data_IF_995281367084
#
_entry.id   IF_995281367084
#
_cell.length_a   1.000
_cell.length_b   1.000
_cell.length_c   1.000
_cell.angle_alpha   90.00
_cell.angle_beta   90.00
_cell.angle_gamma   90.00
#
_symmetry.space_group_name_H-M   'P 1'
#
loop_
_entity.id
_entity.type
_entity.pdbx_description
1 polymer ?
#
# COMPACT_ATOMS: atom_id res chain seq x y z
N UNK A 1 -5.35 12.36 16.41
CA UNK A 1 -4.98 13.44 15.49
C UNK A 1 -3.98 12.25 14.72
N UNK A 2 -2.90 11.30 15.32
CA UNK A 2 -2.53 9.67 14.74
C UNK A 2 -3.66 9.30 14.32
N UNK A 3 -4.93 8.48 14.52
CA UNK A 3 -6.14 7.45 14.12
C UNK A 3 -6.59 8.08 13.13
N UNK A 4 -6.70 9.34 12.83
CA UNK A 4 -7.06 9.83 11.20
C UNK A 4 -5.92 9.31 10.50
N UNK A 5 -4.57 9.94 10.16
CA UNK A 5 -3.71 10.15 9.25
C UNK A 5 -3.61 8.27 8.78
N UNK A 6 -3.30 7.18 10.28
CA UNK A 6 -3.51 5.93 10.01
C UNK A 6 -4.46 5.38 9.59
N UNK A 7 -6.20 5.80 9.27
CA UNK A 7 -6.69 5.96 8.57
C UNK A 7 -6.77 6.05 7.04
N UNK A 8 -6.08 7.11 6.95
CA UNK A 8 -5.86 7.54 5.71
C UNK A 8 -4.76 6.63 4.84
N UNK A 9 -4.16 6.64 5.37
CA UNK A 9 -2.36 5.20 5.17
C UNK A 9 -3.19 4.44 4.92
N UNK A 10 -4.38 3.64 5.75
CA UNK A 10 -4.91 2.47 5.35
C UNK A 10 -5.39 2.36 4.02
N UNK A 11 -6.14 3.74 3.51
CA UNK A 11 -6.64 3.92 2.18
C UNK A 11 -5.99 4.20 1.32
N UNK A 12 -4.60 4.03 1.78
CA UNK A 12 -3.44 4.39 0.54
C UNK A 12 -3.07 3.28 -0.31
N UNK A 13 -2.65 3.83 -1.61
CA UNK A 13 -2.38 2.60 -2.35
C UNK A 13 -3.29 3.18 -3.83
N UNK A 14 -4.28 2.85 -3.85
CA UNK A 14 -5.28 2.36 -4.86
C UNK A 14 -4.78 3.98 -6.00
N UNK A 15 -4.13 5.16 -5.20
CA UNK A 15 -4.03 6.24 -6.04
C UNK A 15 -2.68 6.58 -6.85
N UNK A 16 -1.49 5.12 -6.68
CA UNK A 16 -0.62 5.01 -7.55
C UNK A 16 -1.14 4.02 -9.12
N UNK A 17 -2.56 3.47 -9.36
CA UNK A 17 -2.76 3.13 -9.99
C UNK A 17 -3.15 3.98 -10.98
N UNK A 18 -2.90 5.47 -10.90
CA UNK A 18 -2.99 6.05 -12.00
C UNK A 18 -2.00 6.33 -12.74
N UNK A 19 -0.57 6.14 -12.56
CA UNK A 19 0.53 5.94 -12.89
C UNK A 19 0.33 4.59 -13.86
N UNK A 20 -0.61 3.60 -13.95
CA UNK A 20 -0.73 2.27 -14.87
C UNK A 20 -2.02 2.99 -16.11
N UNK A 21 -2.03 4.77 -15.72
CA UNK A 21 -2.86 4.93 -17.07
C UNK A 21 -3.15 4.96 -18.53
N UNK A 22 -1.38 5.14 -18.79
CA UNK A 22 -0.75 5.03 -20.10
C UNK A 22 -1.23 2.90 -20.40
N UNK A 23 -1.30 2.03 -19.61
CA UNK A 23 -1.31 0.76 -19.92
C UNK A 23 -2.95 0.26 -19.42
N UNK A 24 -3.43 1.01 -18.94
CA UNK A 24 -4.84 0.97 -18.71
C UNK A 24 -6.00 1.25 -19.86
N UNK A 25 -6.83 0.36 -20.20
CA UNK A 25 -7.94 0.95 -20.92
C UNK A 25 -8.94 2.12 -20.64
N UNK A 26 -8.67 3.00 -20.98
CA UNK A 26 -9.36 4.21 -20.32
C UNK A 26 -10.68 4.22 -21.26
N UNK A 27 -11.50 3.34 -20.54
CA UNK A 27 -12.93 3.55 -20.67
C UNK A 27 -13.62 3.63 -19.17
N UNK A 28 -14.63 3.56 -19.33
CA UNK A 28 -15.50 3.66 -18.04
C UNK A 28 -16.11 2.19 -17.19
N UNK A 29 -15.57 1.39 -17.81
CA UNK A 29 -15.56 -0.05 -17.30
C UNK A 29 -14.29 0.09 -16.32
N UNK A 30 -13.14 0.35 -17.49
CA UNK A 30 -12.12 -0.06 -15.78
C UNK A 30 -12.12 1.15 -14.95
N UNK A 31 -12.82 2.61 -14.88
CA UNK A 31 -12.78 3.80 -13.46
C UNK A 31 -13.65 2.46 -12.82
N UNK A 32 -14.69 2.30 -13.25
CA UNK A 32 -16.07 1.51 -12.67
C UNK A 32 -15.52 0.32 -11.80
N UNK A 33 -14.63 -0.49 -12.29
CA UNK A 33 -13.83 -1.58 -11.82
C UNK A 33 -13.35 -1.16 -10.07
N UNK A 34 -12.38 0.15 -10.54
CA UNK A 34 -11.41 0.34 -9.35
C UNK A 34 -12.31 1.07 -8.44
N UNK A 35 -13.39 2.12 -8.67
CA UNK A 35 -14.34 2.73 -8.13
C UNK A 35 -14.83 1.56 -6.62
N UNK A 36 -15.80 0.27 -7.61
CA UNK A 36 -15.41 -0.99 -6.84
C UNK A 36 -14.75 -1.76 -5.80
N UNK A 37 -13.29 -2.12 -6.37
CA UNK A 37 -12.88 -2.20 -5.39
C UNK A 37 -12.32 -1.47 -4.64
N UNK A 38 -12.24 0.06 -4.23
CA UNK A 38 -12.26 0.35 -3.36
C UNK A 38 -13.43 0.71 -2.46
N UNK A 39 -14.55 0.64 -3.28
CA UNK A 39 -15.34 0.60 -2.13
C UNK A 39 -15.60 -1.09 -1.07
N UNK A 40 -15.45 -1.66 -1.75
CA UNK A 40 -15.64 -3.42 -1.08
C UNK A 40 -14.49 -2.81 -0.29
N UNK A 41 -13.44 -2.65 -0.46
CA UNK A 41 -12.20 -2.33 0.97
C UNK A 41 -13.03 -1.42 1.71
N UNK A 42 -13.30 -0.60 1.99
CA UNK A 42 -14.29 0.24 2.73
C UNK A 42 -14.91 -0.29 3.67
N UNK A 43 -15.82 -1.21 2.77
CA UNK A 43 -17.14 -2.58 3.66
C UNK A 43 -16.03 -3.62 3.96
N UNK A 44 -15.39 -4.02 3.76
CA UNK A 44 -14.29 -5.03 4.67
C UNK A 44 -14.00 -4.19 5.51
N UNK A 45 -13.03 -2.78 5.75
CA UNK A 45 -12.79 -2.39 6.74
C UNK A 45 -13.52 -2.19 7.80
N UNK A 46 -15.24 -1.57 7.56
CA UNK A 46 -15.83 -1.34 8.52
C UNK A 46 -16.56 -2.39 9.12
N UNK A 47 -16.93 -3.20 8.36
CA UNK A 47 -16.67 -4.90 9.03
C UNK A 47 -16.39 -5.60 9.79
N UNK A 48 -14.96 -5.77 9.32
CA UNK A 48 -14.25 -6.16 10.01
C UNK A 48 -13.87 -5.44 11.51
N UNK A 49 -13.91 -3.86 11.47
CA UNK A 49 -13.97 -3.06 12.86
C UNK A 49 -15.17 -3.02 13.66
N UNK A 50 -16.20 -3.21 13.00
CA UNK A 50 -17.35 -3.18 13.81
C UNK A 50 -17.73 -5.16 14.58
N UNK A 51 -17.38 -5.97 13.59
CA UNK A 51 -16.93 -7.37 13.81
C UNK A 51 -15.75 -7.78 15.37
N UNK A 52 -14.39 -7.27 15.45
CA UNK A 52 -13.78 -6.99 16.43
C UNK A 52 -14.71 -5.54 17.40
N UNK A 53 -15.42 -4.90 17.29
CA UNK A 53 -15.97 -4.07 18.42
C UNK A 53 -17.12 -4.71 19.00
N UNK A 54 -17.65 -5.84 18.42
CA UNK A 54 -18.61 -6.62 19.18
C UNK A 54 -17.79 -7.79 19.81
N UNK A 55 -17.75 -8.18 19.19
CA UNK A 55 -16.52 -9.28 19.92
C UNK A 55 -15.65 -8.69 21.13
N UNK A 56 -14.66 -8.30 21.03
CA UNK A 56 -14.26 -7.78 22.30
C UNK A 56 -14.76 -6.65 23.20
N UNK A 57 -15.17 -5.51 22.32
CA UNK A 57 -15.54 -3.99 23.30
C UNK A 57 -14.51 -2.92 23.21
N UNK A 58 -14.67 -2.31 23.39
CA UNK A 58 -14.02 -0.78 22.85
C UNK A 58 -12.99 -1.03 23.97
N UNK A 59 -13.25 -1.16 25.50
CA UNK A 59 -11.74 -1.46 26.31
C UNK A 59 -10.92 -2.85 25.67
N UNK A 60 -11.00 -3.67 25.50
CA UNK A 60 -10.23 -4.59 25.14
C UNK A 60 -9.65 -4.47 23.38
N UNK A 61 -10.41 -4.21 22.94
CA UNK A 61 -9.75 -4.06 21.65
C UNK A 61 -9.04 -3.00 21.81
N UNK A 62 -8.70 -1.84 22.39
CA UNK A 62 -7.74 -0.83 22.22
C UNK A 62 -6.52 -1.38 22.67
N UNK A 63 -6.44 -2.58 23.75
CA UNK A 63 -5.20 -3.28 24.24
C UNK A 63 -4.80 -4.88 23.08
N UNK A 64 -5.90 -5.16 22.40
CA UNK A 64 -5.66 -6.23 21.56
C UNK A 64 -4.77 -6.09 20.14
N UNK A 65 -3.60 -6.99 20.21
CA UNK A 65 -2.79 -6.73 19.01
C UNK A 65 -3.11 -7.59 17.97
N UNK A 66 -3.46 -7.14 16.65
CA UNK A 66 -4.36 -8.41 15.89
C UNK A 66 -5.24 -8.74 16.45
N UNK A 67 -6.69 -8.00 16.15
CA UNK A 67 -7.85 -8.06 16.88
C UNK A 67 -8.71 -9.19 16.07
N UNK A 68 -7.84 -9.15 14.60
CA UNK A 68 -9.14 -9.99 13.67
C UNK A 68 -8.48 -11.26 13.86
N UNK A 69 -7.08 -11.41 13.68
CA UNK A 69 -6.27 -12.73 14.01
C UNK A 69 -7.07 -13.82 15.23
N UNK A 70 -6.59 -12.87 16.09
CA UNK A 70 -7.04 -13.19 17.36
C UNK A 70 -8.42 -13.64 17.83
N UNK A 71 -8.94 -12.84 17.14
CA UNK A 71 -10.85 -13.58 17.31
C UNK A 71 -11.11 -15.08 16.25
N UNK A 72 -10.50 -14.55 14.86
CA UNK A 72 -10.46 -16.17 14.36
C UNK A 72 -9.96 -17.15 14.73
N UNK A 73 -9.08 -17.61 15.30
CA UNK A 73 -8.49 -18.37 16.46
C UNK A 73 -9.06 -18.73 17.35
N UNK A 74 -10.35 -17.96 17.73
CA UNK A 74 -11.43 -18.61 18.09
C UNK A 74 -12.09 -19.48 17.96
N UNK A 75 -12.40 -19.45 16.61
CA UNK A 75 -13.09 -20.33 15.99
C UNK A 75 -12.66 -22.31 16.36
N UNK A 76 -11.29 -22.60 16.72
CA UNK A 76 -10.95 -23.94 17.07
C UNK A 76 -10.76 -24.88 16.07
N UNK A 77 -10.84 -24.42 14.43
CA UNK A 77 -10.74 -24.96 13.78
C UNK A 77 -9.59 -25.12 12.80
N UNK A 78 -8.47 -26.52 12.38
CA UNK A 78 -7.41 -26.33 12.45
C UNK A 78 -7.11 -25.57 11.36
N UNK A 79 -7.94 -25.47 10.23
CA UNK A 79 -8.03 -24.08 8.95
C UNK A 79 -8.10 -22.84 9.66
N UNK A 80 -8.83 -22.47 10.51
CA UNK A 80 -8.82 -21.38 11.50
C UNK A 80 -7.92 -20.53 12.34
N UNK A 81 -7.26 -21.51 12.77
CA UNK A 81 -5.63 -21.94 13.67
C UNK A 81 -4.50 -21.15 12.58
N UNK A 82 -4.12 -21.31 11.33
CA UNK A 82 -3.77 -21.16 10.39
C UNK A 82 -4.12 -19.95 9.65
N UNK A 83 -5.31 -19.19 9.58
CA UNK A 83 -5.66 -18.14 9.35
C UNK A 83 -4.85 -17.16 9.05
N UNK A 84 -3.69 -17.11 9.54
CA UNK A 84 -2.48 -15.94 9.68
C UNK A 84 -1.57 -16.74 8.48
N UNK A 85 -1.26 -17.46 7.96
CA UNK A 85 -1.34 -17.98 6.88
C UNK A 85 -1.31 -17.82 5.66
N UNK A 86 -2.53 -17.94 5.92
CA UNK A 86 -3.74 -17.67 4.65
C UNK A 86 -3.50 -16.46 4.11
N UNK A 87 -4.03 -15.26 5.59
CA UNK A 87 -3.97 -14.07 5.06
C UNK A 87 -2.52 -13.07 4.67
N UNK A 88 -1.56 -13.74 5.44
CA UNK A 88 -0.04 -13.22 4.73
C UNK A 88 -0.50 -14.07 3.28
N UNK A 89 -0.93 -14.86 2.87
CA UNK A 89 -0.77 -15.14 1.29
C UNK A 89 -1.46 -14.46 0.13
N UNK A 90 -2.57 -14.07 0.99
CA UNK A 90 -2.99 -12.46 0.26
C UNK A 90 -2.14 -11.97 0.24
N UNK A 91 -1.38 -11.18 1.53
CA UNK A 91 -1.33 -9.83 1.88
C UNK A 91 0.03 -10.09 0.52
N UNK A 92 0.46 -11.24 0.50
CA UNK A 92 2.10 -11.37 -0.02
C UNK A 92 1.81 -10.78 -1.78
N UNK A 93 0.41 -11.72 -2.29
CA UNK A 93 0.47 -11.30 -3.31
C UNK A 93 -0.37 -9.74 -3.93
N UNK A 94 -0.65 -8.51 -2.85
CA UNK A 94 -0.55 -7.79 -2.61
C UNK A 94 0.32 -6.52 -2.79
N UNK A 95 1.75 -6.87 -1.89
CA UNK A 95 2.53 -6.49 -1.62
C UNK A 95 3.66 -6.82 -2.72
N UNK A 96 3.98 -7.84 -3.22
CA UNK A 96 4.78 -8.25 -4.79
C UNK A 96 3.91 -7.10 -5.98
N UNK A 97 2.80 -7.06 -6.41
CA UNK A 97 2.05 -6.01 -6.85
C UNK A 97 2.51 -4.91 -6.58
N UNK A 98 2.33 -4.27 -5.32
CA UNK A 98 3.10 -3.00 -4.93
C UNK A 98 4.41 -2.54 -5.08
N UNK A 99 5.35 -3.65 -4.82
CA UNK A 99 6.68 -3.73 -5.41
C UNK A 99 6.90 -3.85 -6.56
N UNK A 100 6.33 -4.16 -7.40
CA UNK A 100 6.40 -4.17 -8.71
C UNK A 100 6.12 -2.99 -9.95
N UNK A 101 4.92 -2.18 -8.90
CA UNK A 101 4.87 -1.06 -9.52
C UNK A 101 5.65 0.13 -9.35
N UNK A 102 6.29 0.03 -8.09
CA UNK A 102 7.39 1.02 -7.77
C UNK A 102 8.32 0.95 -8.07
N UNK A 103 8.85 -0.58 -8.46
CA UNK A 103 10.46 -1.10 -9.09
C UNK A 103 10.16 -0.46 -10.73
N UNK A 104 8.85 -0.14 -11.32
CA UNK A 104 8.72 0.44 -12.60
C UNK A 104 9.11 2.06 -12.43
N UNK A 105 8.00 2.34 -11.18
CA UNK A 105 8.07 3.69 -11.15
C UNK A 105 9.66 4.16 -10.44
N UNK A 106 10.32 3.91 -9.80
CA UNK A 106 11.80 3.91 -9.54
C UNK A 106 12.39 4.13 -10.97
N UNK A 107 12.44 2.57 -11.61
CA UNK A 107 12.90 2.28 -13.26
C UNK A 107 12.73 3.74 -13.70
N UNK A 108 11.66 4.08 -13.97
CA UNK A 108 11.49 5.34 -14.89
C UNK A 108 12.06 6.70 -14.73
N UNK A 109 11.51 6.53 -13.27
CA UNK A 109 12.25 8.25 -12.58
C UNK A 109 13.72 8.49 -13.14
N UNK A 110 14.44 7.06 -12.47
CA UNK A 110 16.03 6.93 -12.82
C UNK A 110 16.36 7.24 -14.31
N UNK A 111 15.72 7.05 -15.37
CA UNK A 111 15.82 7.03 -17.12
C UNK A 111 15.61 8.87 -17.14
N UNK A 112 14.72 9.37 -16.60
CA UNK A 112 14.12 10.81 -16.28
C UNK A 112 15.65 11.74 -15.52
N UNK A 113 15.93 11.24 -14.81
CA UNK A 113 16.84 11.97 -14.03
C UNK A 113 18.59 11.57 -14.54
N UNK A 114 18.94 10.99 -15.25
CA UNK A 114 20.15 10.37 -16.17
C UNK A 114 19.73 10.77 -17.81
N UNK A 115 18.30 11.46 -17.65
CA UNK A 115 18.22 11.96 -19.44
C UNK A 115 18.64 11.06 -20.56
N UNK A 116 17.80 9.69 -20.09
CA UNK A 116 17.76 8.30 -21.15
C UNK A 116 16.20 8.50 -21.40
N UNK A 117 15.21 9.76 -21.39
CA UNK A 117 14.19 9.00 -21.61
C UNK A 117 14.16 8.55 -23.39
N UNK A 118 14.70 8.83 -24.33
CA UNK A 118 14.69 8.71 -25.38
C UNK A 118 15.28 7.13 -25.93
N UNK A 119 15.78 6.48 -25.03
CA UNK A 119 16.50 5.00 -25.12
C UNK A 119 15.55 4.23 -25.06
N UNK A 120 15.77 2.95 -25.44
CA UNK A 120 14.52 2.25 -25.44
C UNK A 120 14.96 1.47 -24.09
N UNK A 121 13.77 0.60 -23.52
CA UNK A 121 13.97 0.40 -22.06
C UNK A 121 15.04 -0.82 -22.50
N UNK A 122 15.79 -0.86 -21.26
CA UNK A 122 16.86 -1.86 -20.93
C UNK A 122 16.84 -3.35 -19.74
N UNK A 123 16.49 -3.83 -20.22
CA UNK A 123 16.82 -5.03 -19.50
C UNK A 123 17.92 -4.84 -17.86
N UNK A 124 19.25 -4.75 -18.39
CA UNK A 124 20.16 -4.18 -17.83
C UNK A 124 19.53 -2.88 -17.03
N UNK A 125 19.22 -2.40 -17.25
CA UNK A 125 18.77 -1.13 -15.93
C UNK A 125 17.91 -1.43 -15.45
N UNK A 126 16.95 -1.90 -15.81
CA UNK A 126 15.76 -2.33 -14.68
C UNK A 126 16.48 -3.47 -13.51
N UNK A 127 17.44 -4.53 -14.31
CA UNK A 127 18.02 -4.83 -12.95
C UNK A 127 18.63 -4.53 -12.20
N UNK A 128 19.75 -3.46 -12.63
CA UNK A 128 20.31 -2.36 -11.73
C UNK A 128 19.33 -1.37 -10.82
N UNK A 129 18.32 -0.84 -11.22
CA UNK A 129 17.10 -1.19 -10.06
C UNK A 129 16.66 -1.59 -8.87
N UNK A 130 16.66 -3.07 -9.77
CA UNK A 130 16.23 -4.05 -8.54
C UNK A 130 17.56 -4.12 -7.28
N UNK A 131 18.44 -4.23 -8.06
CA UNK A 131 19.82 -4.36 -6.94
C UNK A 131 19.63 -3.20 -6.24
N UNK A 132 19.75 -1.78 -6.51
CA UNK A 132 20.13 -0.46 -5.82
C UNK A 132 18.74 -0.75 -4.59
N UNK A 133 17.66 -0.96 -5.08
CA UNK A 133 15.90 -1.22 -4.19
C UNK A 133 16.58 -1.85 -3.20
N UNK A 134 17.02 -3.22 -3.15
CA UNK A 134 17.78 -4.31 -2.49
C UNK A 134 18.76 -4.17 -1.76
N UNK A 135 19.19 -3.73 -2.14
CA UNK A 135 20.57 -3.17 -1.17
C UNK A 135 20.16 -2.04 -0.43
N UNK A 136 18.78 -1.08 -0.91
CA UNK A 136 18.32 -0.17 -0.30
C UNK A 136 17.95 -1.22 0.92
N UNK A 137 16.61 -1.87 0.56
CA UNK A 137 16.10 -2.44 1.88
C UNK A 137 16.94 -3.05 3.08
N UNK A 138 18.00 -3.68 2.54
CA UNK A 138 19.40 -4.60 3.35
C UNK A 138 19.46 -3.06 4.75
N UNK A 139 20.35 -2.53 3.68
CA UNK A 139 20.20 -1.48 4.66
C UNK A 139 19.92 -0.94 5.61
N UNK A 140 18.33 -0.44 4.98
CA UNK A 140 17.30 -0.07 6.11
C UNK A 140 17.34 -0.86 7.20
N UNK A 141 17.14 -2.13 6.58
CA UNK A 141 16.92 -3.53 8.00
C UNK A 141 17.90 -2.91 8.54
N UNK A 142 18.99 -3.10 8.46
CA UNK A 142 20.45 -3.45 9.64
C UNK A 142 20.51 -2.11 10.10
N UNK A 143 20.20 -0.50 9.47
CA UNK A 143 20.40 0.31 10.76
C UNK A 143 19.68 0.91 11.04
N UNK A 144 18.07 0.67 11.02
CA UNK A 144 16.79 1.22 11.33
C UNK A 144 15.71 0.31 11.97
N UNK A 145 15.40 -0.90 11.44
CA UNK A 145 14.68 -2.04 12.12
C UNK A 145 15.02 -2.73 12.63
N UNK A 146 16.12 -3.36 13.01
CA UNK A 146 16.65 -3.89 14.12
C UNK A 146 16.50 -3.14 15.38
N UNK A 147 16.34 -2.15 15.76
CA UNK A 147 16.72 -1.47 16.55
C UNK A 147 14.98 -1.12 16.97
N UNK A 148 13.89 -1.65 18.05
CA UNK A 148 12.88 -1.65 18.17
C UNK A 148 12.51 0.07 18.68
N UNK A 149 13.17 0.64 18.86
CA UNK A 149 12.95 2.04 18.84
C UNK A 149 13.01 3.32 17.59
N UNK A 150 13.14 2.99 16.68
CA UNK A 150 13.11 3.14 15.46
C UNK A 150 12.55 2.35 14.27
N UNK A 151 11.87 0.93 15.09
CA UNK A 151 10.65 0.13 13.75
C UNK A 151 9.49 1.30 13.96
N UNK A 152 8.92 1.89 15.31
CA UNK A 152 7.90 2.78 14.99
C UNK A 152 8.32 4.27 14.37
N UNK A 153 9.26 4.51 14.44
CA UNK A 153 9.60 5.73 13.26
C UNK A 153 9.39 5.21 11.87
N UNK A 154 9.66 3.92 11.87
CA UNK A 154 9.11 3.72 10.03
C UNK A 154 7.94 3.93 9.94
N UNK A 155 7.11 3.39 11.03
CA UNK A 155 6.10 2.76 11.10
C UNK A 155 4.96 4.12 10.28
N UNK A 156 5.79 5.11 11.34
CA UNK A 156 5.29 7.00 11.46
C UNK A 156 5.23 7.37 10.33
N UNK A 157 6.82 6.96 9.94
CA UNK A 157 6.82 7.85 8.27
C UNK A 157 6.13 7.11 7.31
N UNK A 158 5.50 6.11 7.48
CA UNK A 158 4.85 5.23 6.33
C UNK A 158 3.93 5.47 6.21
N UNK A 159 3.11 6.08 7.97
CA UNK A 159 1.34 6.63 7.93
C UNK A 159 1.28 7.44 7.37
N UNK A 160 2.49 8.68 7.47
CA UNK A 160 2.56 10.04 7.59
C UNK A 160 2.69 10.22 5.87
N UNK A 161 3.44 9.28 5.06
CA UNK A 161 3.91 9.23 3.77
C UNK A 161 2.66 8.37 2.78
N UNK A 162 1.92 7.56 3.24
CA UNK A 162 0.75 6.97 2.86
C UNK A 162 -0.70 8.03 3.25
N UNK A 163 -0.81 8.94 4.22
CA UNK A 163 -1.81 10.08 4.42
C UNK A 163 -1.77 10.97 3.22
N UNK A 164 -0.25 11.42 2.93
CA UNK A 164 -0.34 12.37 2.07
C UNK A 164 -0.19 12.32 0.75
N UNK A 165 0.00 11.17 0.07
CA UNK A 165 -0.24 10.19 -0.95
C UNK A 165 -1.55 10.27 -1.17
N UNK A 166 -2.23 9.33 -0.77
CA UNK A 166 -4.16 9.55 -0.75
C UNK A 166 -4.54 10.77 -1.15
N UNK A 167 -4.31 11.58 -0.30
CA UNK A 167 -4.77 13.71 -0.94
C UNK A 167 -3.78 13.84 -1.96
N UNK A 168 -2.47 13.95 -1.72
CA UNK A 168 -1.56 15.02 -2.99
C UNK A 168 -1.95 14.12 -4.52
N UNK A 169 -2.05 12.98 -4.63
CA UNK A 169 -1.69 12.46 -5.44
C UNK A 169 -3.36 12.37 -6.32
N UNK A 170 -4.28 12.40 -6.21
CA UNK A 170 -5.62 12.89 -6.78
C UNK A 170 -5.45 14.43 -6.86
N UNK A 171 -5.44 15.01 -6.02
CA UNK A 171 -5.48 16.85 -6.08
C UNK A 171 -4.19 17.01 -7.16
N UNK A 172 -3.08 16.87 -7.67
CA UNK A 172 -1.96 16.94 -8.69
C UNK A 172 -2.95 16.89 -10.07
N UNK A 173 -3.38 15.41 -10.20
CA UNK A 173 -4.35 15.36 -10.86
C UNK A 173 -5.11 16.03 -11.72
N UNK A 174 -6.12 16.30 -10.48
CA UNK A 174 -7.29 17.74 -10.78
C UNK A 174 -6.67 18.43 -10.79
N UNK A 175 -5.03 19.35 -10.69
CA UNK A 175 -4.81 20.05 -11.08
C UNK A 175 -4.50 19.80 -12.50
N UNK A 176 -3.80 20.00 -13.02
CA UNK A 176 -2.89 19.02 -14.43
C UNK A 176 -4.27 19.04 -15.32
N UNK A 177 -5.40 18.13 -14.99
CA UNK A 177 -6.19 18.46 -15.90
C UNK A 177 -7.18 19.80 -16.21
N UNK A 178 -7.41 20.10 -15.14
CA UNK A 178 -7.77 21.66 -15.32
C UNK A 178 -6.99 23.07 -16.22
N UNK A 179 -5.77 22.35 -16.39
CA UNK A 179 -4.56 23.11 -16.78
C UNK A 179 -5.06 22.96 -18.46
N UNK A 180 -5.08 21.67 -18.59
CA UNK A 180 -4.73 21.18 -19.75
C UNK A 180 -6.67 20.96 -21.04
N UNK A 181 -7.33 21.22 -20.15
CA UNK A 181 -8.90 21.68 -20.47
C UNK A 181 -8.68 23.20 -20.66
N UNK A 182 -8.30 24.19 -20.57
CA UNK A 182 -8.33 25.77 -20.55
C UNK A 182 -7.60 25.90 -21.90
#
# INVERSE_FOLDING_TARGET
>A
MEGFFLILSSYSGPEFLVFLGPWLKTNNKTFRYLSYGNALTVVEYVFLFIASLLYFGSNYLSKSQYPIINMARYFQNPVFERIDMIMLSFELFNLVFAVSLFLLLFYGASKIAFGKMSKPSSGKGLLFSVFLIFIGMVLLNELFWKPWEKQNFLLNLQIIAGSLSYFLVPLVIVLVMKKKGG
#
